data_IF_694332387626
#
_entry.id   IF_694332387626
#
_cell.length_a   1.000
_cell.length_b   1.000
_cell.length_c   1.000
_cell.angle_alpha   90.00
_cell.angle_beta   90.00
_cell.angle_gamma   90.00
#
_symmetry.space_group_name_H-M   'P 1'
#
loop_
_entity.id
_entity.type
_entity.pdbx_description
1 polymer ?
#
# COMPACT_ATOMS: atom_id res chain seq x y z
N UNK A 1 -10.61 24.40 4.64
CA UNK A 1 -10.64 23.81 3.46
C UNK A 1 -10.01 22.13 3.49
N UNK A 2 -11.12 21.37 3.91
CA UNK A 2 -10.85 20.37 3.88
C UNK A 2 -10.27 19.86 2.47
N UNK A 3 -8.48 19.56 2.64
CA UNK A 3 -8.27 19.14 1.75
C UNK A 3 -8.34 17.35 0.86
N UNK A 4 -9.35 17.56 0.23
CA UNK A 4 -9.61 16.20 -0.31
C UNK A 4 -8.09 15.47 -1.04
N UNK A 5 -8.34 14.14 -1.04
CA UNK A 5 -7.54 13.07 -1.97
C UNK A 5 -7.11 11.70 -1.13
N UNK A 6 -6.33 11.12 -1.96
CA UNK A 6 -5.90 9.77 -1.50
C UNK A 6 -4.70 9.46 -0.61
N UNK A 7 -4.36 8.84 0.43
CA UNK A 7 -3.16 8.44 0.81
C UNK A 7 -3.03 7.03 0.19
N UNK A 8 -2.16 7.01 -0.62
CA UNK A 8 -1.58 5.44 -1.23
C UNK A 8 -0.55 4.99 -0.80
N UNK A 9 -0.19 3.55 -0.13
CA UNK A 9 0.06 2.78 0.11
C UNK A 9 0.84 1.73 -0.66
N UNK A 10 2.08 1.98 -1.66
CA UNK A 10 2.41 1.00 -2.34
C UNK A 10 3.03 -0.33 -2.18
N UNK A 11 3.35 -1.39 -1.83
CA UNK A 11 4.07 -2.47 -1.81
C UNK A 11 4.35 -3.10 -3.00
N UNK A 12 5.61 -3.33 -3.49
CA UNK A 12 6.14 -4.21 -4.89
C UNK A 12 6.96 -4.89 -4.60
N UNK A 13 6.71 -6.33 -5.53
CA UNK A 13 7.39 -6.96 -5.55
C UNK A 13 8.18 -7.51 -6.94
N UNK A 14 9.16 -8.00 -7.32
CA UNK A 14 10.57 -8.29 -8.30
C UNK A 14 9.42 -9.63 -8.57
N UNK A 15 9.83 -9.83 -10.01
CA UNK A 15 9.61 -10.94 -11.06
C UNK A 15 10.04 -12.46 -10.15
N UNK A 16 10.80 -12.59 -9.23
CA UNK A 16 11.09 -13.51 -8.43
C UNK A 16 10.01 -14.08 -7.25
N UNK A 17 9.18 -12.80 -7.15
CA UNK A 17 7.66 -13.72 -6.48
C UNK A 17 6.49 -14.16 -7.43
N UNK A 18 5.63 -14.97 -7.71
CA UNK A 18 4.51 -14.63 -8.79
C UNK A 18 3.76 -13.63 -7.87
N UNK A 19 2.52 -13.55 -8.52
CA UNK A 19 1.66 -12.45 -8.33
C UNK A 19 0.51 -13.30 -7.70
N UNK A 20 0.38 -14.64 -8.01
CA UNK A 20 -0.82 -15.78 -7.75
C UNK A 20 -0.31 -16.26 -6.08
N UNK A 21 1.04 -15.86 -6.31
CA UNK A 21 1.51 -16.62 -4.68
C UNK A 21 1.65 -15.40 -3.34
N UNK A 22 2.03 -14.45 -4.02
CA UNK A 22 1.75 -12.86 -3.02
C UNK A 22 0.39 -12.33 -3.18
N UNK A 23 -1.03 -12.69 -3.64
CA UNK A 23 -1.77 -12.47 -3.36
C UNK A 23 -2.86 -13.25 -2.56
N UNK A 24 -2.30 -14.86 -2.91
CA UNK A 24 -2.75 -15.38 -1.67
C UNK A 24 -2.05 -15.24 0.24
N UNK A 25 -0.81 -14.98 -0.15
CA UNK A 25 -0.71 -14.32 1.60
C UNK A 25 -0.96 -12.72 1.51
N UNK A 26 -1.26 -12.47 1.07
CA UNK A 26 -1.95 -10.68 1.26
C UNK A 26 -3.36 -10.69 1.42
N UNK A 27 -3.87 -11.99 0.70
CA UNK A 27 -5.43 -11.96 1.12
C UNK A 27 -4.95 -12.81 2.88
N UNK A 28 -4.41 -13.58 3.43
CA UNK A 28 -4.24 -14.16 4.72
C UNK A 28 -3.72 -13.34 5.20
N UNK A 29 -2.70 -12.30 5.35
CA UNK A 29 -2.19 -10.96 5.86
C UNK A 29 -3.82 -10.23 6.10
N UNK A 30 -4.52 -9.64 5.18
CA UNK A 30 -5.70 -8.96 5.60
C UNK A 30 -6.75 -9.88 6.40
N UNK A 31 -6.80 -10.52 6.08
CA UNK A 31 -8.12 -11.58 7.30
C UNK A 31 -7.70 -11.74 8.20
N UNK A 32 -5.77 -11.73 8.87
CA UNK A 32 -5.19 -11.71 9.96
C UNK A 32 -5.47 -10.29 10.81
N UNK A 33 -5.11 -9.24 9.88
CA UNK A 33 -5.40 -7.89 10.28
C UNK A 33 -7.29 -7.58 10.87
N UNK A 34 -8.02 -8.47 10.70
CA UNK A 34 -9.18 -8.22 11.10
C UNK A 34 -10.04 -7.70 9.57
N UNK A 35 -9.41 -7.54 8.13
CA UNK A 35 -10.36 -7.14 7.07
C UNK A 35 -11.13 -8.20 6.07
N UNK A 36 -11.82 -7.46 5.85
CA UNK A 36 -13.33 -8.41 5.16
C UNK A 36 -12.94 -7.42 3.29
N UNK A 37 -12.98 -8.78 2.46
CA UNK A 37 -13.21 -8.18 1.45
C UNK A 37 -14.47 -8.62 0.70
N UNK A 38 -14.80 -7.35 0.15
CA UNK A 38 -16.22 -6.78 0.04
C UNK A 38 -16.36 -6.82 -1.30
N UNK A 39 -15.79 -6.65 -2.19
CA UNK A 39 -15.89 -6.77 -3.66
C UNK A 39 -14.80 -6.66 -4.64
N UNK A 40 -14.76 -7.69 -5.62
CA UNK A 40 -13.64 -6.90 -6.80
C UNK A 40 -13.98 -6.69 -7.95
N UNK A 41 -13.16 -5.90 -8.86
CA UNK A 41 -13.84 -5.31 -9.79
C UNK A 41 -12.47 -5.77 -10.62
N UNK A 42 -12.46 -6.17 -12.42
CA UNK A 42 -11.46 -6.20 -12.91
C UNK A 42 -11.75 -6.20 -14.41
N UNK A 43 -11.54 -5.20 -15.32
CA UNK A 43 -11.45 -5.80 -16.75
C UNK A 43 -11.39 -6.39 -17.64
N UNK A 44 -12.35 -6.95 -18.56
CA UNK A 44 -11.96 -8.31 -19.34
C UNK A 44 -10.88 -8.01 -20.54
N UNK A 45 -10.64 -6.53 -20.72
CA UNK A 45 -9.78 -5.66 -22.08
C UNK A 45 -8.99 -4.32 -21.88
N UNK A 46 -8.01 -4.20 -22.22
CA UNK A 46 -6.89 -3.53 -22.40
C UNK A 46 -7.27 -1.69 -22.51
N UNK A 47 -8.63 -1.41 -23.10
CA UNK A 47 -8.81 0.06 -23.05
C UNK A 47 -9.74 -0.12 -21.49
N UNK A 48 -10.15 -0.45 -21.03
CA UNK A 48 -10.44 -0.79 -19.53
C UNK A 48 -12.71 -0.15 -19.46
N UNK A 49 -13.05 -0.62 -20.82
CA UNK A 49 -14.24 -0.34 -21.32
C UNK A 49 -14.74 -1.39 -20.60
N UNK A 50 -15.22 -2.93 -20.45
CA UNK A 50 -15.74 -4.13 -19.83
C UNK A 50 -15.27 -4.19 -19.10
N UNK A 51 -15.84 -3.97 -17.54
CA UNK A 51 -15.64 -4.40 -16.17
C UNK A 51 -16.72 -5.24 -15.87
N UNK A 52 -16.04 -6.47 -14.88
CA UNK A 52 -16.50 -7.56 -14.05
C UNK A 52 -16.51 -6.99 -12.83
N UNK A 53 -17.83 -6.79 -11.82
CA UNK A 53 -17.79 -6.90 -10.52
C UNK A 53 -18.78 -7.71 -9.64
N UNK A 54 -18.00 -8.22 -8.57
CA UNK A 54 -18.12 -9.56 -7.69
C UNK A 54 -17.73 -8.87 -6.37
N UNK A 55 -19.58 -9.25 -5.74
CA UNK A 55 -19.48 -9.09 -4.67
C UNK A 55 -18.97 -10.61 -3.58
N UNK A 56 -17.86 -10.39 -2.90
CA UNK A 56 -17.46 -11.14 -2.05
C UNK A 56 -18.23 -11.54 -1.01
N UNK A 57 -18.83 -13.11 -0.58
CA UNK A 57 -19.12 -13.17 0.67
C UNK A 57 -18.46 -14.41 1.54
N UNK A 58 -18.25 -14.27 2.35
CA UNK A 58 -17.64 -15.33 3.11
C UNK A 58 -15.80 -15.07 3.13
N UNK A 59 -15.51 -13.99 2.29
CA UNK A 59 -14.15 -13.71 2.29
C UNK A 59 -13.71 -15.11 1.23
N UNK A 60 -14.32 -15.64 0.39
CA UNK A 60 -13.41 -16.84 -0.31
C UNK A 60 -14.05 -15.36 -2.14
N UNK A 61 -12.57 -16.09 -2.42
CA UNK A 61 -12.40 -15.22 -3.72
C UNK A 61 -11.28 -15.76 -4.51
N UNK A 62 -11.79 -16.75 -5.82
CA UNK A 62 -11.06 -17.60 -6.58
C UNK A 62 -10.18 -16.16 -7.46
N UNK A 63 -9.04 -17.09 -7.83
CA UNK A 63 -7.43 -15.91 -8.46
C UNK A 63 -8.00 -15.95 -10.08
N UNK A 64 -9.33 -15.60 -10.49
CA UNK A 64 -9.81 -16.03 -12.08
C UNK A 64 -9.81 -14.53 -12.16
N UNK A 65 -9.92 -13.40 -11.44
CA UNK A 65 -9.73 -12.15 -11.65
C UNK A 65 -8.27 -11.58 -11.81
N UNK A 66 -7.46 -12.75 -11.50
CA UNK A 66 -6.04 -11.91 -11.87
C UNK A 66 -5.71 -11.84 -13.70
N UNK A 67 -6.64 -12.49 -14.15
CA UNK A 67 -6.53 -12.90 -15.95
C UNK A 67 -7.22 -11.23 -16.52
N UNK A 68 -7.80 -10.45 -15.52
CA UNK A 68 -8.14 -9.08 -16.27
C UNK A 68 -6.95 -8.01 -16.10
N UNK A 69 -7.37 -7.36 -16.91
CA UNK A 69 -6.06 -6.19 -17.29
C UNK A 69 -5.65 -4.95 -16.04
N UNK A 70 -7.14 -4.42 -15.58
CA UNK A 70 -7.06 -3.25 -14.23
C UNK A 70 -7.48 -4.37 -13.59
N UNK A 71 -7.36 -3.98 -12.51
CA UNK A 71 -8.14 -5.10 -10.73
C UNK A 71 -8.03 -3.88 -9.73
N UNK A 72 -9.08 -4.14 -9.01
CA UNK A 72 -9.83 -2.87 -8.01
C UNK A 72 -10.13 -3.95 -6.65
N UNK A 73 -9.71 -4.49 -5.44
CA UNK A 73 -10.59 -4.67 -4.61
C UNK A 73 -11.38 -4.08 -3.29
N UNK A 74 -12.22 -3.84 -3.17
CA UNK A 74 -12.80 -3.19 -2.08
C UNK A 74 -12.39 -3.77 -0.59
N UNK A 75 -12.17 -3.32 -0.03
CA UNK A 75 -11.73 -3.84 1.92
C UNK A 75 -12.72 -3.01 2.45
N UNK A 76 -12.91 -3.63 3.58
CA UNK A 76 -13.46 -3.66 5.19
C UNK A 76 -12.84 -3.91 6.15
N UNK A 77 -12.39 -2.84 7.02
CA UNK A 77 -11.91 -2.85 8.23
C UNK A 77 -10.76 -1.77 8.45
N UNK A 78 -9.95 -2.31 9.60
CA UNK A 78 -8.61 -1.37 10.13
C UNK A 78 -7.42 -1.91 9.60
N UNK A 79 -6.95 -1.78 8.18
CA UNK A 79 -5.48 -2.85 7.86
C UNK A 79 -4.58 -2.36 8.31
N UNK A 80 -4.52 -0.85 9.25
CA UNK A 80 -3.38 0.10 9.93
C UNK A 80 -4.09 0.35 11.27
N UNK A 81 -4.40 -0.10 11.62
CA UNK A 81 -5.32 0.22 12.84
C UNK A 81 -5.24 1.63 13.37
N UNK A 82 -5.89 2.03 12.53
CA UNK A 82 -6.58 3.43 12.29
C UNK A 82 -7.79 3.36 13.18
N UNK A 83 -7.83 4.97 13.64
CA UNK A 83 -8.59 5.42 15.41
C UNK A 83 -10.23 5.08 14.70
N UNK A 84 -10.82 4.84 13.45
CA UNK A 84 -11.65 4.41 13.07
C UNK A 84 -11.90 3.01 12.42
N UNK A 85 -12.94 2.32 13.23
CA UNK A 85 -13.34 0.57 13.38
C UNK A 85 -13.53 0.42 11.86
N UNK A 86 -13.97 1.57 10.66
CA UNK A 86 -14.37 1.35 9.09
C UNK A 86 -14.01 2.21 8.61
N UNK A 87 -12.85 1.81 8.09
CA UNK A 87 -11.96 2.90 6.86
C UNK A 87 -11.98 1.85 5.62
N UNK A 88 -13.01 2.27 4.56
CA UNK A 88 -12.95 2.13 3.31
C UNK A 88 -11.55 2.29 2.35
N UNK A 89 -10.93 1.10 1.96
CA UNK A 89 -9.71 1.03 1.79
C UNK A 89 -10.02 0.06 0.44
N UNK A 90 -9.33 0.67 -1.05
CA UNK A 90 -9.04 0.04 -1.94
C UNK A 90 -7.83 -0.54 -2.48
N UNK A 91 -7.55 -1.57 -2.83
CA UNK A 91 -6.50 -2.20 -2.96
C UNK A 91 -6.66 -2.58 -4.83
N UNK A 92 -5.66 -1.65 -5.05
CA UNK A 92 -5.73 -1.60 -6.64
C UNK A 92 -4.33 -2.88 -6.87
N UNK A 93 -4.19 -4.09 -8.06
CA UNK A 93 -3.22 -5.02 -8.07
C UNK A 93 -2.66 -4.31 -9.59
N UNK A 94 -1.54 -3.92 -9.84
CA UNK A 94 -0.49 -3.13 -10.98
C UNK A 94 0.13 -4.54 -11.06
N UNK A 95 0.40 -4.57 -12.31
CA UNK A 95 1.19 -5.39 -13.37
C UNK A 95 1.94 -4.85 -14.14
N UNK A 96 3.18 -4.95 -14.10
CA UNK A 96 4.12 -4.56 -14.92
C UNK A 96 4.82 -5.63 -15.44
N UNK A 97 5.48 -5.65 -16.60
CA UNK A 97 6.22 -6.41 -17.44
C UNK A 97 7.67 -7.55 -16.82
N UNK A 98 7.85 -6.82 -15.48
CA UNK A 98 9.12 -6.97 -14.96
C UNK A 98 8.57 -7.14 -12.84
N UNK A 99 7.64 -6.80 -12.72
CA UNK A 99 7.04 -6.30 -11.38
C UNK A 99 5.52 -6.37 -11.51
N UNK A 100 5.14 -6.34 -9.79
CA UNK A 100 3.80 -6.13 -9.44
C UNK A 100 3.99 -5.98 -8.27
N UNK A 101 2.44 -4.60 -8.32
CA UNK A 101 2.39 -4.63 -6.77
C UNK A 101 0.94 -4.13 -6.09
N UNK A 102 0.73 -3.36 -4.95
CA UNK A 102 -0.28 -3.55 -4.47
C UNK A 102 -0.07 -2.41 -3.87
N UNK A 103 -1.58 -1.72 -3.97
CA UNK A 103 -1.52 0.44 -4.41
C UNK A 103 -3.01 -0.09 -3.03
N UNK A 104 -2.58 0.34 -1.98
CA UNK A 104 -3.69 0.61 -0.94
C UNK A 104 -4.10 1.88 -0.74
N UNK A 105 -5.14 2.26 -1.62
CA UNK A 105 -5.96 3.63 -1.37
C UNK A 105 -6.84 4.17 -0.62
N UNK A 106 -6.55 5.02 0.63
CA UNK A 106 -7.63 5.25 1.72
C UNK A 106 -7.87 6.96 1.41
N UNK A 107 -9.28 7.50 1.79
CA UNK A 107 -9.49 8.96 2.15
C UNK A 107 -8.88 9.05 3.03
N UNK A 108 -8.16 10.71 2.66
CA UNK A 108 -7.21 11.30 3.47
C UNK A 108 -8.13 11.65 4.63
N UNK A 109 -9.44 12.18 4.28
CA UNK A 109 -9.90 12.76 5.41
C UNK A 109 -10.52 11.44 6.80
N UNK A 110 -10.48 10.17 6.21
CA UNK A 110 -10.81 8.97 6.97
C UNK A 110 -9.42 8.75 7.78
N UNK A 111 -8.21 8.77 7.23
CA UNK A 111 -6.60 8.83 7.77
C UNK A 111 -6.53 9.75 8.83
N UNK A 112 -7.20 11.12 7.87
CA UNK A 112 -6.73 12.36 9.21
C UNK A 112 -8.34 13.06 9.37
N UNK A 113 -8.95 12.58 10.25
CA UNK A 113 -10.33 13.57 10.48
C UNK A 113 -9.72 14.67 11.09
N UNK A 114 -8.77 15.13 12.35
CA UNK A 114 -8.12 16.50 12.36
C UNK A 114 -6.96 16.86 11.88
N UNK A 115 -7.30 17.48 10.58
CA UNK A 115 -5.61 17.58 9.87
C UNK A 115 -4.46 18.54 10.49
N UNK A 116 -5.23 19.30 11.49
CA UNK A 116 -4.44 20.12 12.07
C UNK A 116 -3.19 19.46 13.85
N UNK A 117 -3.77 17.89 13.70
CA UNK A 117 -3.48 17.43 14.67
C UNK A 117 -2.08 16.42 14.43
N UNK A 118 -0.68 17.32 14.56
CA UNK A 118 0.04 16.69 14.09
C UNK A 118 0.72 15.29 15.10
N UNK A 119 0.31 15.40 16.25
CA UNK A 119 0.23 13.86 17.05
C UNK A 119 -0.42 12.98 16.17
N UNK A 120 -1.77 12.84 15.93
CA UNK A 120 -2.49 12.34 14.94
C UNK A 120 -1.66 11.30 13.99
N UNK A 121 -1.19 12.53 12.87
CA UNK A 121 -0.99 12.35 11.80
C UNK A 121 0.82 11.60 12.05
N UNK A 122 1.46 11.39 13.19
CA UNK A 122 2.60 10.59 13.16
C UNK A 122 2.34 9.43 13.95
N UNK A 123 1.36 9.20 14.89
CA UNK A 123 0.58 8.24 15.28
C UNK A 123 0.39 7.41 14.22
N UNK A 124 -0.45 8.02 13.04
CA UNK A 124 -1.16 7.12 11.61
C UNK A 124 0.22 6.40 10.72
N UNK A 125 1.18 7.42 10.75
CA UNK A 125 2.49 6.93 10.03
C UNK A 125 2.89 5.77 10.73
N UNK A 126 3.11 5.97 12.13
CA UNK A 126 3.72 5.03 12.65
C UNK A 126 3.14 3.89 13.03
N UNK A 127 1.64 3.86 12.43
CA UNK A 127 1.11 2.15 12.81
C UNK A 127 1.30 1.72 11.09
N UNK A 128 1.06 2.76 10.23
CA UNK A 128 1.14 2.28 9.06
C UNK A 128 2.60 1.32 8.53
N UNK A 129 3.66 2.04 8.91
CA UNK A 129 5.00 1.53 8.85
C UNK A 129 5.35 0.41 9.53
N UNK A 130 4.67 0.09 10.90
CA UNK A 130 4.63 -0.81 11.29
C UNK A 130 3.80 -1.81 10.72
N UNK A 131 2.75 -1.60 10.36
CA UNK A 131 2.02 -2.41 9.16
C UNK A 131 2.64 -3.14 8.31
N UNK A 132 3.92 -2.26 7.58
CA UNK A 132 4.32 -2.92 6.63
C UNK A 132 5.88 -3.60 7.42
N UNK A 133 5.97 -3.21 7.78
CA UNK A 133 7.17 -4.48 8.38
C UNK A 133 6.79 -5.35 8.93
N UNK A 134 5.47 -5.85 9.89
CA UNK A 134 4.96 -7.10 9.71
C UNK A 134 4.67 -7.63 8.80
N UNK A 135 4.18 -7.27 7.65
CA UNK A 135 3.80 -7.67 6.29
C UNK A 135 4.77 -7.87 5.68
N UNK A 136 5.95 -7.40 5.39
CA UNK A 136 7.08 -7.55 5.11
C UNK A 136 8.27 -9.32 5.88
N UNK A 137 7.66 -9.33 6.77
CA UNK A 137 8.65 -10.72 8.09
C UNK A 137 6.98 -12.07 7.39
N UNK A 138 6.00 -11.67 7.14
CA UNK A 138 5.35 -12.30 5.98
C UNK A 138 5.23 -12.52 4.89
N UNK A 139 5.54 -11.74 4.18
CA UNK A 139 5.86 -11.37 2.51
C UNK A 139 6.43 -10.81 1.92
N UNK A 140 7.90 -10.96 1.82
CA UNK A 140 9.08 -10.02 1.84
C UNK A 140 9.05 -9.48 0.43
N UNK A 141 8.93 -8.27 0.49
CA UNK A 141 8.61 -7.36 -0.54
C UNK A 141 9.71 -6.51 -1.05
N UNK A 142 10.09 -6.04 -2.13
CA UNK A 142 11.44 -5.76 -2.71
C UNK A 142 11.20 -4.01 -2.09
N UNK A 143 10.17 -3.29 -2.59
CA UNK A 143 10.04 -2.27 -1.09
C UNK A 143 8.54 -1.81 -1.16
N UNK A 144 8.37 -0.60 0.06
CA UNK A 144 7.22 -0.29 0.33
C UNK A 144 7.05 1.38 0.14
N UNK A 145 5.95 2.38 0.49
CA UNK A 145 6.06 3.68 -0.02
C UNK A 145 4.55 3.80 0.71
N UNK A 146 4.90 5.22 1.09
CA UNK A 146 3.17 5.88 1.49
C UNK A 146 3.51 7.44 0.97
N UNK A 147 2.71 7.85 0.96
CA UNK A 147 2.21 9.21 0.79
C UNK A 147 0.36 9.86 -0.06
N UNK A 148 0.39 11.09 -0.27
CA UNK A 148 -0.07 11.65 -0.64
C UNK A 148 -0.31 11.68 -2.18
N UNK A 149 -1.53 10.51 -2.91
CA UNK A 149 -1.87 10.86 -4.46
C UNK A 149 -0.21 10.13 -5.20
N UNK A 150 0.43 9.35 -4.54
CA UNK A 150 1.44 8.83 -4.71
C UNK A 150 1.22 7.00 -5.92
N UNK A 151 1.91 6.87 -6.55
CA UNK A 151 1.33 5.61 -7.40
C UNK A 151 2.82 4.56 -7.30
N UNK A 152 2.45 3.61 -8.32
CA UNK A 152 3.68 2.78 -8.51
C UNK A 152 4.21 2.66 -9.81
N UNK A 153 4.99 3.98 -9.72
CA UNK A 153 5.68 4.54 -10.87
C UNK A 153 7.06 3.72 -11.31
N UNK A 154 7.55 3.12 -10.99
CA UNK A 154 9.45 2.46 -10.82
C UNK A 154 9.49 0.87 -10.31
N UNK A 155 10.22 0.21 -11.18
CA UNK A 155 10.64 -0.66 -11.20
C UNK A 155 11.66 -0.89 -9.85
N UNK A 156 12.09 -2.09 -8.88
CA UNK A 156 12.51 -2.19 -7.65
C UNK A 156 13.99 -2.12 -7.88
N UNK A 157 14.82 -2.19 -8.69
CA UNK A 157 16.14 -1.62 -9.13
C UNK A 157 16.36 0.09 -9.11
N UNK A 158 15.74 0.49 -9.55
CA UNK A 158 15.39 1.87 -10.40
C UNK A 158 14.83 3.00 -8.80
N UNK A 159 13.70 2.37 -7.62
CA UNK A 159 13.38 2.61 -6.91
C UNK A 159 14.24 2.97 -5.63
N UNK A 160 15.18 1.43 -5.45
CA UNK A 160 16.28 1.25 -4.61
C UNK A 160 17.42 2.62 -4.98
N UNK A 161 17.56 3.03 -6.15
CA UNK A 161 18.82 3.87 -6.39
C UNK A 161 17.90 5.42 -6.32
N UNK A 162 16.73 5.65 -6.70
CA UNK A 162 16.22 6.74 -6.46
C UNK A 162 16.10 7.23 -5.29
N UNK A 163 15.63 6.09 -4.52
CA UNK A 163 15.41 6.40 -2.55
C UNK A 163 17.04 6.96 -1.98
N UNK A 164 17.77 6.23 -2.43
CA UNK A 164 19.30 6.28 -1.87
C UNK A 164 19.60 7.79 -1.87
N UNK A 165 19.26 8.41 -3.01
CA UNK A 165 19.92 9.76 -2.98
C UNK A 165 18.45 11.25 -3.03
N UNK A 166 17.46 10.68 -3.00
CA UNK A 166 16.26 11.17 -2.87
C UNK A 166 15.07 11.50 -1.60
N UNK A 167 15.13 12.47 -1.39
CA UNK A 167 13.91 12.71 -0.30
C UNK A 167 12.81 12.69 -0.97
N UNK A 168 12.23 12.71 -1.75
CA UNK A 168 10.51 12.65 -2.58
C UNK A 168 9.79 12.16 -1.82
N UNK A 169 10.40 10.97 -1.32
CA UNK A 169 8.74 9.68 -0.65
C UNK A 169 8.78 9.95 0.35
N UNK A 170 7.07 10.32 1.49
CA UNK A 170 7.54 10.78 2.85
C UNK A 170 7.54 9.57 3.70
N UNK A 171 7.06 8.26 2.79
CA UNK A 171 7.92 7.45 3.68
C UNK A 171 8.26 6.28 2.63
N UNK A 172 9.49 5.66 2.70
CA UNK A 172 10.10 4.92 1.91
C UNK A 172 10.30 3.20 2.80
N UNK A 173 10.44 2.11 1.91
CA UNK A 173 11.34 1.10 2.64
C UNK A 173 11.68 -0.02 1.66
N UNK A 174 12.21 -0.01 1.82
CA UNK A 174 13.12 -0.86 0.74
C UNK A 174 14.60 -1.76 1.25
N UNK A 175 14.43 -2.89 0.99
CA UNK A 175 15.09 -4.38 1.58
C UNK A 175 16.58 -3.95 1.61
N UNK A 176 17.04 -4.64 2.63
CA UNK A 176 18.59 -4.63 3.00
C UNK A 176 19.13 -5.28 3.98
N UNK A 177 19.92 -5.43 3.41
CA UNK A 177 21.03 -7.01 4.20
C UNK A 177 20.57 -6.67 5.45
N UNK A 178 19.95 -7.95 5.83
CA UNK A 178 19.68 -8.74 6.92
C UNK A 178 18.39 -7.51 7.53
N UNK A 179 17.42 -6.86 7.17
CA UNK A 179 16.21 -6.34 7.12
C UNK A 179 15.76 -5.18 5.95
N UNK A 180 15.09 -4.46 6.80
CA UNK A 180 15.06 -2.87 5.79
C UNK A 180 15.34 -1.78 6.19
N UNK A 181 15.48 -1.13 5.40
CA UNK A 181 15.82 0.20 5.39
C UNK A 181 14.85 1.12 5.17
N UNK A 182 14.58 2.18 5.93
CA UNK A 182 13.37 3.19 6.52
C UNK A 182 14.12 4.70 6.24
N UNK A 183 12.87 5.41 4.86
CA UNK A 183 13.61 6.78 4.58
C UNK A 183 12.53 7.10 4.52
N UNK A 184 12.49 8.48 5.39
CA UNK A 184 11.39 9.24 5.64
C UNK A 184 11.80 10.58 4.68
N UNK A 185 10.79 11.36 4.14
CA UNK A 185 11.35 12.22 3.32
C UNK A 185 10.85 13.92 4.14
N UNK A 186 11.15 14.89 3.22
CA UNK A 186 10.88 16.48 3.97
C UNK A 186 9.25 16.89 4.41
N UNK A 187 8.66 15.85 3.16
CA UNK A 187 7.15 15.92 3.39
C UNK A 187 5.84 14.78 4.40
N UNK A 188 5.13 15.13 5.08
CA UNK A 188 4.43 14.22 5.65
C UNK A 188 3.56 12.69 4.57
N UNK A 189 3.08 11.94 5.33
CA UNK A 189 2.01 11.15 4.50
C UNK A 189 1.28 12.09 4.70
N UNK A 190 0.47 13.15 5.29
CA UNK A 190 -0.60 13.62 4.85
C UNK A 190 -0.57 15.22 3.88
N UNK A 191 0.96 15.18 3.10
CA UNK A 191 0.97 15.91 2.21
C UNK A 191 1.61 17.40 2.58
N UNK A 192 1.02 17.45 3.79
CA UNK A 192 1.60 19.27 4.34
C UNK A 192 2.57 19.26 4.75
N UNK A 193 2.22 18.26 5.70
CA UNK A 193 3.30 18.51 7.42
C UNK A 193 4.86 18.48 6.91
N UNK A 194 5.84 18.59 7.18
CA UNK A 194 6.78 19.28 7.32
C UNK A 194 7.89 18.15 8.16
N UNK A 195 8.52 17.50 7.51
CA UNK A 195 9.82 16.72 8.03
C UNK A 195 10.84 16.42 7.87
N UNK A 196 11.54 16.04 9.00
CA UNK A 196 12.74 16.42 9.25
C UNK A 196 13.67 14.79 8.37
N UNK A 197 14.17 15.19 6.88
CA UNK A 197 14.58 13.63 6.42
C UNK A 197 15.54 12.81 7.24
N UNK A 198 15.35 11.06 6.99
CA UNK A 198 16.26 10.61 7.71
C UNK A 198 15.94 8.80 7.25
N UNK A 199 17.16 8.15 7.29
CA UNK A 199 17.20 7.32 7.13
C UNK A 199 16.99 6.37 8.67
N UNK A 200 16.29 4.99 8.97
CA UNK A 200 16.66 3.95 9.89
C UNK A 200 17.17 2.94 9.44
N UNK A 201 17.37 2.27 9.77
CA UNK A 201 17.44 0.16 9.53
C UNK A 201 17.28 -0.52 10.57
N UNK A 202 16.03 -1.45 10.41
CA UNK A 202 15.25 -1.87 11.08
C UNK A 202 16.00 -3.57 10.82
N UNK A 203 16.81 -4.18 12.28
CA UNK A 203 17.47 -5.75 11.35
C UNK A 203 16.20 -6.41 11.78
N UNK A 204 15.49 -7.58 10.93
CA UNK A 204 14.36 -8.45 11.05
C UNK A 204 14.81 -10.15 11.21
#
# INVERSE_FOLDING_TARGET
>A
MTLGGLVNIGIVFNEQHSLVDTIGDMKAFLQHKGCRLVSVKFSEDIDGENWVEIDIHDNKLDDSFLDGYYMSVELSGSIFDSMTDEIATTLRIEKESNYHGYLFSINWGDLFPDENNELEIRHTRQKIVGTLIELYQTISYSYAFVGHEIEIELDPEEFARTIADNHSYPVAMVRAEGGLDLYYGSTGIDGFSKEVPRKESISL
#
